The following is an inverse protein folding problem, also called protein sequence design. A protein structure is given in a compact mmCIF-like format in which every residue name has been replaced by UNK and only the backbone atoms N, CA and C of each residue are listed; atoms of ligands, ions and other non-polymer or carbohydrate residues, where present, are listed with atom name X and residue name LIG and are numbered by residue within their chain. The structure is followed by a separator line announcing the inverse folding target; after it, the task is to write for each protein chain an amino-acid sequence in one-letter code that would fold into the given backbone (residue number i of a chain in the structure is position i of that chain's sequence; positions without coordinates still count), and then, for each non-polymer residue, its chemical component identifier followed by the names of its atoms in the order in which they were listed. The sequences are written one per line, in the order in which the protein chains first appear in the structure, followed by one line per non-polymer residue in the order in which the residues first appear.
data_IF_316065125397
#
_entry.id   IF_316065125397
#
_cell.length_a   1.000
_cell.length_b   1.000
_cell.length_c   1.000
_cell.angle_alpha   90.00
_cell.angle_beta   90.00
_cell.angle_gamma   90.00
#
_symmetry.space_group_name_H-M   'P 1'
#
loop_
_entity.id
_entity.type
_entity.pdbx_description
1 polymer ?
#
# COMPACT_ATOMS: atom_id res chain seq x y z
N UNK A 1 28.60 -22.98 49.24
CA UNK A 1 29.28 -22.71 47.54
C UNK A 1 28.47 -23.69 46.44
N UNK A 2 27.89 -25.23 47.07
CA UNK A 2 27.28 -25.82 46.19
C UNK A 2 25.68 -25.76 45.98
N UNK A 3 24.99 -24.18 46.72
CA UNK A 3 23.99 -24.48 46.43
C UNK A 3 23.64 -23.50 45.35
N UNK A 4 24.14 -22.35 44.97
CA UNK A 4 24.63 -21.21 43.69
C UNK A 4 24.33 -21.66 42.35
N UNK A 5 25.24 -23.30 42.06
CA UNK A 5 25.30 -24.00 41.39
C UNK A 5 23.84 -24.31 40.38
N UNK A 6 22.84 -24.86 41.31
CA UNK A 6 21.73 -25.72 41.18
C UNK A 6 20.56 -24.25 40.20
N UNK A 7 20.70 -22.93 40.67
CA UNK A 7 19.76 -21.85 40.26
C UNK A 7 20.09 -21.51 39.30
N UNK A 8 21.29 -21.89 38.95
CA UNK A 8 21.67 -21.17 37.49
C UNK A 8 21.28 -21.75 36.37
N UNK A 9 21.16 -23.25 36.48
CA UNK A 9 20.61 -24.42 35.21
C UNK A 9 18.41 -23.83 34.67
N UNK A 10 18.69 -24.04 35.93
CA UNK A 10 17.09 -23.05 35.77
C UNK A 10 16.79 -22.15 34.82
N UNK A 11 17.74 -21.03 34.98
CA UNK A 11 18.06 -19.49 34.33
C UNK A 11 18.51 -19.71 32.79
N UNK A 12 19.69 -20.45 32.72
CA UNK A 12 19.54 -20.99 30.81
C UNK A 12 18.17 -21.73 30.42
N UNK A 13 17.49 -22.40 31.26
CA UNK A 13 16.82 -23.07 30.36
C UNK A 13 15.47 -22.53 30.23
N UNK A 14 15.28 -21.07 30.71
CA UNK A 14 13.95 -19.98 30.98
C UNK A 14 14.34 -19.22 29.67
N UNK A 15 15.64 -19.01 29.25
CA UNK A 15 16.32 -18.15 28.48
C UNK A 15 16.16 -18.65 27.00
N UNK A 16 16.18 -19.89 26.83
CA UNK A 16 16.26 -20.41 26.10
C UNK A 16 14.73 -20.94 25.22
N UNK A 17 13.92 -20.73 26.02
CA UNK A 17 12.82 -20.87 26.00
C UNK A 17 11.89 -19.37 24.98
N UNK A 18 12.48 -18.01 25.92
CA UNK A 18 12.08 -16.82 25.28
C UNK A 18 12.51 -16.61 23.90
N UNK A 19 13.57 -16.98 22.93
CA UNK A 19 14.42 -17.12 21.89
C UNK A 19 13.78 -17.59 20.99
N UNK A 20 12.95 -18.55 21.03
CA UNK A 20 12.02 -19.19 20.14
C UNK A 20 11.02 -18.77 20.03
N UNK A 21 10.39 -17.81 20.01
CA UNK A 21 8.90 -16.95 19.82
C UNK A 21 8.98 -15.73 18.74
N UNK A 22 9.63 -16.32 17.76
CA UNK A 22 9.68 -15.14 16.66
C UNK A 22 7.76 -14.90 16.64
N UNK A 23 7.96 -13.71 17.24
CA UNK A 23 6.69 -12.95 16.45
C UNK A 23 6.77 -12.34 15.10
N UNK A 24 6.33 -12.61 14.85
CA UNK A 24 5.78 -12.37 13.03
C UNK A 24 5.46 -10.75 13.09
N UNK A 25 6.09 -10.12 13.50
CA UNK A 25 5.63 -8.67 13.10
C UNK A 25 4.38 -8.53 11.60
N UNK A 26 3.63 -8.67 11.61
CA UNK A 26 3.15 -8.26 10.39
C UNK A 26 2.84 -6.67 10.05
N UNK A 27 3.94 -6.13 10.01
CA UNK A 27 3.34 -4.76 9.18
C UNK A 27 2.25 -5.03 8.21
N UNK A 28 1.29 -4.08 8.45
CA UNK A 28 0.18 -3.65 7.29
C UNK A 28 0.74 -2.51 6.31
N UNK A 29 0.37 -3.37 5.07
CA UNK A 29 1.45 -3.15 4.12
C UNK A 29 1.22 -1.19 4.09
N UNK A 30 2.12 -0.57 2.79
CA UNK A 30 2.46 0.68 2.57
C UNK A 30 1.26 0.48 1.13
N UNK A 31 0.77 1.67 1.13
CA UNK A 31 0.32 1.84 -0.20
C UNK A 31 0.75 3.28 -0.75
N UNK A 32 1.19 3.12 -2.21
CA UNK A 32 1.81 4.94 -2.55
C UNK A 32 0.60 5.42 -3.29
N UNK A 33 0.11 6.61 -3.48
CA UNK A 33 -1.32 6.71 -4.41
C UNK A 33 -1.17 8.09 -4.75
N UNK A 34 -1.02 8.03 -6.24
CA UNK A 34 -1.06 9.23 -7.43
C UNK A 34 -2.87 9.70 -7.16
N UNK A 35 -2.93 10.82 -6.77
CA UNK A 35 -4.38 11.50 -6.32
C UNK A 35 -4.84 12.40 -7.83
N UNK A 36 -5.62 12.49 -8.30
CA UNK A 36 -5.33 13.57 -9.46
C UNK A 36 -7.18 14.19 -9.26
N UNK A 37 -7.88 14.15 -8.26
CA UNK A 37 -8.86 14.81 -8.14
C UNK A 37 -8.45 16.48 -7.10
N UNK A 38 -9.40 16.92 -6.76
CA UNK A 38 -9.30 17.90 -5.59
C UNK A 38 -8.75 17.36 -4.09
N UNK A 39 -7.90 18.09 -3.50
CA UNK A 39 -7.36 17.65 -2.36
C UNK A 39 -7.88 17.32 -1.16
N UNK A 40 -9.15 17.92 -0.70
CA UNK A 40 -10.05 17.12 0.02
C UNK A 40 -10.56 15.74 -0.05
N UNK A 41 -11.03 15.69 -1.26
CA UNK A 41 -11.58 14.42 -1.64
C UNK A 41 -10.59 13.29 -1.74
N UNK A 42 -9.21 13.79 -1.78
CA UNK A 42 -8.15 12.99 -1.80
C UNK A 42 -7.60 12.71 -0.78
N UNK A 43 -8.12 13.56 0.58
CA UNK A 43 -7.58 13.36 1.36
C UNK A 43 -8.24 12.71 2.84
N UNK A 44 -9.72 12.55 2.59
CA UNK A 44 -11.27 12.21 2.40
C UNK A 44 -11.06 10.46 2.51
N UNK A 45 -10.90 10.13 1.14
CA UNK A 45 -10.28 8.86 0.63
C UNK A 45 -9.53 7.98 1.28
N UNK A 46 -7.97 9.01 1.80
CA UNK A 46 -6.79 8.19 2.22
C UNK A 46 -7.41 7.67 3.84
N UNK A 47 -8.11 9.09 4.29
CA UNK A 47 -8.17 9.22 5.88
C UNK A 47 -9.54 7.35 5.99
N UNK A 48 -10.51 7.73 4.78
CA UNK A 48 -11.10 6.58 5.23
C UNK A 48 -10.68 4.87 4.70
N UNK A 49 -9.76 5.20 3.45
CA UNK A 49 -9.21 3.71 3.58
C UNK A 49 -8.08 3.22 4.76
N UNK A 50 -7.36 4.14 5.32
CA UNK A 50 -6.37 3.79 6.73
C UNK A 50 -7.42 3.48 7.36
N UNK A 51 -8.41 3.86 7.63
CA UNK A 51 -9.03 3.52 8.80
C UNK A 51 -9.95 2.31 8.62
N UNK A 52 -10.12 1.56 7.29
CA UNK A 52 -10.75 0.64 7.38
C UNK A 52 -9.90 -0.53 7.37
N UNK A 53 -8.82 -0.88 6.38
CA UNK A 53 -8.09 -1.45 6.09
C UNK A 53 -6.34 -1.40 7.27
N UNK A 54 -6.44 -0.29 7.86
CA UNK A 54 -5.29 0.18 8.95
C UNK A 54 -3.83 0.17 7.83
N UNK A 55 -3.82 0.07 6.44
CA UNK A 55 -2.55 0.33 5.46
C UNK A 55 -2.51 1.70 5.48
N UNK A 56 -1.35 2.17 5.82
CA UNK A 56 -1.16 3.28 5.35
C UNK A 56 -0.77 3.52 3.99
N UNK A 57 -1.36 4.98 3.79
CA UNK A 57 -1.37 5.76 2.32
C UNK A 57 0.17 6.89 2.08
N UNK A 58 0.84 7.01 1.58
CA UNK A 58 1.37 8.04 0.77
C UNK A 58 1.05 8.59 -0.34
N UNK A 59 0.37 9.66 -0.15
CA UNK A 59 -0.35 9.90 -1.08
C UNK A 59 0.49 11.74 -1.84
N UNK A 60 0.26 11.57 -2.73
CA UNK A 60 0.90 12.86 -3.95
C UNK A 60 0.04 13.07 -4.77
N UNK A 61 -0.57 14.50 -4.61
CA UNK A 61 -1.68 15.15 -5.65
C UNK A 61 -1.31 16.05 -6.64
N UNK A 62 -1.49 15.40 -7.66
CA UNK A 62 -1.39 16.22 -9.48
C UNK A 62 -2.60 15.97 -10.27
N UNK A 63 -2.45 16.98 -10.81
CA UNK A 63 -3.26 17.44 -12.01
C UNK A 63 -3.15 15.72 -13.04
N UNK A 64 -4.34 15.24 -13.67
CA UNK A 64 -4.33 14.04 -14.62
C UNK A 64 -2.60 14.08 -15.84
N UNK A 65 -2.96 15.04 -16.17
CA UNK A 65 -1.82 15.86 -17.13
C UNK A 65 -0.35 15.23 -16.95
N UNK A 66 -0.22 16.34 -15.31
CA UNK A 66 0.70 16.21 -14.45
C UNK A 66 1.05 14.63 -13.53
N UNK A 67 0.51 13.52 -13.44
CA UNK A 67 0.38 12.44 -12.87
C UNK A 67 0.24 11.67 -14.03
N UNK A 68 0.13 11.49 -15.46
CA UNK A 68 0.65 11.30 -16.80
C UNK A 68 1.95 10.99 -16.86
N UNK A 69 2.68 12.51 -17.30
CA UNK A 69 3.91 12.51 -17.34
C UNK A 69 4.70 12.00 -16.58
N UNK A 70 4.69 12.29 -15.27
CA UNK A 70 5.23 11.12 -13.95
C UNK A 70 5.44 9.75 -14.13
N UNK A 71 4.25 9.00 -14.43
CA UNK A 71 3.96 7.68 -14.29
C UNK A 71 4.36 7.43 -15.89
N UNK A 72 4.88 8.06 -17.15
CA UNK A 72 5.44 7.91 -18.08
C UNK A 72 6.84 8.01 -17.20
N UNK A 73 7.57 9.15 -17.16
CA UNK A 73 8.80 9.43 -16.58
C UNK A 73 9.48 8.36 -15.49
N UNK A 74 8.55 7.48 -14.96
CA UNK A 74 8.99 7.10 -13.89
C UNK A 74 8.91 4.84 -14.70
N UNK A 75 8.27 4.84 -15.72
CA UNK A 75 7.98 3.86 -16.14
C UNK A 75 8.75 2.94 -16.05
N UNK A 76 10.29 2.67 -15.92
CA UNK A 76 11.49 1.93 -16.29
C UNK A 76 11.59 1.59 -14.31
N UNK A 77 11.12 2.24 -13.11
CA UNK A 77 11.68 2.22 -12.13
C UNK A 77 9.88 2.94 -11.22
N UNK A 78 8.69 2.67 -11.37
CA UNK A 78 7.36 3.05 -10.87
C UNK A 78 7.83 3.19 -9.31
N UNK A 79 7.48 4.52 -9.18
CA UNK A 79 7.18 4.90 -7.72
C UNK A 79 5.52 4.56 -6.80
N UNK A 80 4.68 4.67 -7.93
CA UNK A 80 3.45 4.87 -7.11
C UNK A 80 2.43 3.13 -7.56
N UNK A 81 1.50 2.96 -6.57
CA UNK A 81 1.01 1.73 -6.56
C UNK A 81 -0.33 1.86 -7.48
N UNK A 82 -0.69 2.97 -6.73
CA UNK A 82 -2.50 3.35 -7.84
C UNK A 82 -2.07 4.58 -8.34
N UNK A 83 -2.94 5.26 -9.21
CA UNK A 83 -3.36 6.13 -10.11
C UNK A 83 -5.21 6.53 -9.83
N UNK A 84 -5.56 7.46 -8.63
CA UNK A 84 -6.48 7.60 -8.79
C UNK A 84 -7.64 9.19 -9.25
N UNK A 85 -8.54 8.39 -10.14
CA UNK A 85 -9.22 10.12 -10.23
C UNK A 85 -8.83 10.92 -11.42
N UNK A 86 -9.16 11.93 -11.47
CA UNK A 86 -8.78 12.53 -12.43
C UNK A 86 -9.56 12.45 -13.84
N UNK A 87 -9.40 13.39 -14.93
CA UNK A 87 -10.05 12.77 -16.26
C UNK A 87 -9.47 11.58 -16.79
N UNK A 88 -10.28 11.09 -17.74
CA UNK A 88 -10.46 9.56 -18.55
C UNK A 88 -9.17 9.30 -19.07
N UNK A 89 -9.11 10.50 -20.29
CA UNK A 89 -8.08 10.44 -21.41
C UNK A 89 -6.74 10.06 -21.13
N UNK A 90 -6.10 10.24 -20.19
CA UNK A 90 -4.61 9.59 -19.89
C UNK A 90 -4.66 8.83 -19.30
N UNK A 91 -5.57 8.28 -18.04
CA UNK A 91 -5.48 6.45 -18.08
C UNK A 91 -5.47 5.97 -19.66
N UNK A 92 -6.57 6.15 -20.23
CA UNK A 92 -6.86 5.53 -21.37
C UNK A 92 -5.16 5.34 -22.02
N UNK A 93 -4.68 6.75 -22.06
CA UNK A 93 -3.26 6.89 -23.53
C UNK A 93 -2.36 6.26 -22.39
N UNK A 94 -2.57 6.56 -21.02
CA UNK A 94 -1.18 4.91 -19.98
C UNK A 94 -1.35 3.79 -20.46
N UNK A 95 -2.65 3.53 -20.38
CA UNK A 95 -3.56 1.90 -20.63
C UNK A 95 -2.33 1.07 -22.45
N UNK A 96 -2.75 2.30 -23.21
CA UNK A 96 -2.34 2.06 -24.35
C UNK A 96 -0.74 1.99 -24.64
N UNK A 97 0.03 2.73 -23.89
CA UNK A 97 1.46 2.32 -23.44
C UNK A 97 2.23 1.79 -22.72
N UNK A 98 0.79 0.80 -22.06
CA UNK A 98 1.35 -0.30 -21.36
C UNK A 98 2.13 0.17 -20.16
N UNK A 99 1.70 1.24 -19.52
CA UNK A 99 2.09 2.12 -18.13
C UNK A 99 1.28 1.57 -17.06
N UNK A 100 0.14 0.98 -17.15
CA UNK A 100 -0.46 0.36 -16.00
C UNK A 100 -0.94 -0.94 -16.45
N UNK A 101 -0.99 -1.54 -15.33
CA UNK A 101 -1.86 -2.75 -15.24
C UNK A 101 -3.27 -3.26 -15.17
N UNK A 102 -3.59 -3.86 -15.96
CA UNK A 102 -5.15 -4.38 -16.03
C UNK A 102 -5.72 -5.14 -14.57
N UNK A 103 -6.39 -4.58 -13.97
CA UNK A 103 -6.85 -4.95 -12.89
C UNK A 103 -8.52 -4.99 -12.74
N UNK A 104 -9.67 -6.12 -12.87
CA UNK A 104 -10.86 -6.02 -12.75
C UNK A 104 -11.09 -6.41 -11.44
N UNK A 105 -12.09 -5.46 -10.78
CA UNK A 105 -12.27 -5.03 -9.58
C UNK A 105 -13.76 -6.14 -9.15
N UNK A 106 -14.02 -7.14 -8.21
CA UNK A 106 -14.79 -7.98 -7.94
C UNK A 106 -16.34 -7.23 -7.65
N UNK A 107 -15.90 -5.82 -7.54
CA UNK A 107 -17.12 -4.72 -7.58
C UNK A 107 -17.80 -4.48 -9.51
N UNK A 108 -17.06 -4.80 -10.33
CA UNK A 108 -16.69 -4.27 -11.57
C UNK A 108 -17.96 -4.40 -12.26
N UNK A 109 -18.80 -5.36 -11.75
CA UNK A 109 -20.37 -6.25 -12.18
C UNK A 109 -21.14 -5.19 -11.96
N UNK A 110 -20.96 -4.08 -10.56
CA UNK A 110 -21.87 -3.27 -10.53
C UNK A 110 -22.01 -2.02 -10.76
N UNK A 111 -21.11 -1.60 -11.53
CA UNK A 111 -20.60 -0.69 -12.42
C UNK A 111 -21.93 -0.40 -13.23
N UNK A 112 -22.28 1.18 -13.52
CA UNK A 112 -23.17 1.46 -14.56
C UNK A 112 -22.32 1.29 -15.96
N UNK A 113 -23.35 0.65 -17.46
CA UNK A 113 -22.91 0.07 -18.30
C UNK A 113 -21.71 1.24 -18.66
N UNK A 114 -21.51 2.08 -18.80
CA UNK A 114 -20.32 3.09 -19.74
C UNK A 114 -19.37 2.90 -18.55
N UNK A 115 -19.01 2.19 -17.56
CA UNK A 115 -17.98 2.29 -16.67
C UNK A 115 -17.19 0.73 -17.33
N UNK A 116 -18.44 -0.05 -17.44
CA UNK A 116 -17.63 -1.68 -17.66
C UNK A 116 -16.69 -1.61 -19.32
#
# INVERSE_FOLDING_TARGET
MIKIFRNSFTAIFLSLILSTFSFSAFAKGKLTLYCSVEIDVCELLVQAFEKETGINVAMTRKSSGETFAQVKAEASNPKGDVWYGGTGDPHLTASQEGLTMEYKSIYFDELIPAAQ
#
